data_IF_231085243683
#
_entry.id   IF_231085243683
#
_cell.length_a   1.000
_cell.length_b   1.000
_cell.length_c   1.000
_cell.angle_alpha   90.00
_cell.angle_beta   90.00
_cell.angle_gamma   90.00
#
_symmetry.space_group_name_H-M   'P 1'
#
loop_
_entity.id
_entity.type
_entity.pdbx_description
1 polymer ?
#
# COMPACT_ATOMS: atom_id res chain seq x y z
N UNK A 1 -13.52 10.51 30.30
CA UNK A 1 -12.58 10.52 28.67
C UNK A 1 -14.32 9.28 28.03
N UNK A 2 -14.80 9.71 27.27
CA UNK A 2 -15.77 9.15 26.33
C UNK A 2 -15.32 7.46 26.13
N UNK A 3 -15.94 6.87 26.09
CA UNK A 3 -15.83 5.34 25.58
C UNK A 3 -15.14 4.84 23.98
N UNK A 4 -15.43 5.73 23.71
CA UNK A 4 -15.30 6.29 22.35
C UNK A 4 -13.49 6.51 22.04
N UNK A 5 -13.02 7.52 23.20
CA UNK A 5 -11.71 7.66 23.27
C UNK A 5 -10.94 6.41 23.74
N UNK A 6 -11.70 5.49 24.88
CA UNK A 6 -10.81 4.15 24.95
C UNK A 6 -10.56 3.53 23.92
N UNK A 7 -11.67 3.30 23.03
CA UNK A 7 -11.40 2.32 21.73
C UNK A 7 -10.49 2.70 21.02
N UNK A 8 -10.66 4.33 20.50
CA UNK A 8 -9.47 4.63 20.05
C UNK A 8 -8.22 4.42 20.25
N UNK A 9 -7.86 4.65 21.54
CA UNK A 9 -6.48 4.32 22.22
C UNK A 9 -6.10 2.95 21.82
N UNK A 10 -7.20 2.23 22.17
CA UNK A 10 -6.91 0.78 22.36
C UNK A 10 -6.66 0.24 20.57
N UNK A 11 -7.36 0.59 20.00
CA UNK A 11 -7.25 0.56 18.33
C UNK A 11 -5.64 1.08 18.00
N UNK A 12 -5.08 2.55 18.52
CA UNK A 12 -4.14 2.84 17.53
C UNK A 12 -2.57 1.87 18.66
N UNK A 13 -3.10 1.49 19.66
CA UNK A 13 -2.30 0.87 20.25
C UNK A 13 -2.15 -0.63 19.23
N UNK A 14 -3.19 -1.24 19.44
CA UNK A 14 -2.71 -2.80 18.48
C UNK A 14 -2.39 -2.09 17.49
N UNK A 15 -2.92 -1.64 16.33
CA UNK A 15 -2.41 -1.13 15.37
C UNK A 15 -0.65 -1.34 14.89
N UNK A 16 0.14 -0.48 16.33
CA UNK A 16 1.32 0.62 16.67
C UNK A 16 1.52 -1.81 16.99
N UNK A 17 1.37 -2.06 17.96
CA UNK A 17 2.21 -3.35 18.30
C UNK A 17 1.77 -4.12 16.76
N UNK A 18 1.02 -4.22 16.09
CA UNK A 18 0.61 -5.17 14.78
C UNK A 18 1.91 -4.56 13.73
N UNK A 19 1.85 -3.21 13.34
CA UNK A 19 3.12 -3.06 12.34
C UNK A 19 4.06 -3.27 12.96
N UNK A 20 4.39 -2.79 14.16
CA UNK A 20 5.77 -3.42 15.24
C UNK A 20 6.58 -4.76 14.88
N UNK A 21 5.47 -5.44 14.98
CA UNK A 21 5.68 -7.25 15.28
C UNK A 21 5.50 -7.60 13.73
N UNK A 22 5.22 -7.09 12.91
CA UNK A 22 5.62 -7.08 11.55
C UNK A 22 6.44 -6.26 10.56
N UNK A 23 7.34 -5.85 11.38
CA UNK A 23 8.40 -4.64 11.01
C UNK A 23 9.27 -5.71 10.48
N UNK A 24 9.30 -7.17 9.68
CA UNK A 24 10.29 -7.63 8.91
C UNK A 24 10.72 -6.82 7.99
N UNK A 25 11.82 -6.21 8.01
CA UNK A 25 12.52 -6.03 6.94
C UNK A 25 13.16 -7.12 5.99
N UNK A 26 12.80 -6.70 4.70
CA UNK A 26 12.80 -7.71 3.76
C UNK A 26 13.95 -7.08 2.85
N UNK A 27 15.37 -7.30 2.88
CA UNK A 27 16.16 -7.08 1.63
C UNK A 27 14.85 -7.72 -0.21
N UNK A 28 15.23 -6.38 -0.97
CA UNK A 28 15.34 -6.69 -2.18
C UNK A 28 15.86 -6.15 -3.06
N UNK A 29 16.35 -7.51 -3.94
CA UNK A 29 17.47 -6.95 -4.71
C UNK A 29 16.71 -6.79 -6.19
N UNK A 30 17.02 -5.50 -6.89
CA UNK A 30 16.54 -5.02 -7.81
C UNK A 30 17.45 -4.81 -8.98
N UNK A 31 18.42 -5.27 -9.90
CA UNK A 31 19.38 -5.08 -10.80
C UNK A 31 20.90 -4.73 -9.99
N UNK A 32 20.93 -3.68 -9.81
CA UNK A 32 22.20 -3.52 -9.21
C UNK A 32 21.86 -2.72 -7.78
N UNK A 33 20.96 -2.90 -7.35
CA UNK A 33 20.20 -1.97 -6.21
C UNK A 33 19.13 -2.58 -4.82
N UNK A 34 20.10 -2.11 -3.80
CA UNK A 34 19.37 -3.30 -2.73
C UNK A 34 18.77 -2.09 -1.80
N UNK A 35 17.54 -2.52 -1.60
CA UNK A 35 16.26 -1.78 -0.84
C UNK A 35 15.81 -2.79 0.29
N UNK A 36 16.56 -2.47 1.46
CA UNK A 36 15.71 -2.92 2.45
C UNK A 36 14.49 -2.13 3.29
N UNK A 37 13.58 -2.51 3.01
CA UNK A 37 12.22 -1.98 3.60
C UNK A 37 11.15 -2.67 4.32
N UNK A 38 10.60 -2.63 4.87
CA UNK A 38 9.48 -3.60 5.84
C UNK A 38 8.53 -4.32 4.39
N UNK A 39 8.15 -5.79 5.04
CA UNK A 39 7.10 -6.31 3.82
C UNK A 39 6.26 -5.48 3.63
N UNK A 40 5.13 -5.25 5.16
CA UNK A 40 3.99 -4.46 4.68
C UNK A 40 4.31 -3.54 4.05
N UNK A 41 5.40 -2.62 3.97
CA UNK A 41 5.34 -1.17 2.81
C UNK A 41 5.04 -1.07 1.75
N UNK A 42 6.18 -2.25 1.24
CA UNK A 42 6.22 -3.64 -0.25
C UNK A 42 5.20 -3.81 -0.84
N UNK A 43 4.29 -4.63 0.29
CA UNK A 43 3.15 -5.18 -0.10
C UNK A 43 1.78 -3.70 -0.62
N UNK A 44 2.12 -2.69 0.32
CA UNK A 44 1.01 -1.26 -0.02
C UNK A 44 1.63 -1.24 -0.77
N UNK A 45 2.83 -0.66 -1.42
CA UNK A 45 3.30 0.18 -2.98
C UNK A 45 3.47 -0.56 -3.57
N UNK A 46 3.32 -1.96 -3.78
CA UNK A 46 3.02 -2.51 -5.08
C UNK A 46 1.13 -2.91 -5.80
N UNK A 47 0.66 -2.60 -4.82
CA UNK A 47 -0.78 -2.43 -4.54
C UNK A 47 -1.22 -1.10 -5.01
N UNK A 48 -0.56 -0.07 -4.62
CA UNK A 48 -0.87 1.25 -5.19
C UNK A 48 -0.25 1.17 -6.45
N UNK A 49 1.20 1.01 -6.89
CA UNK A 49 1.32 0.85 -8.76
C UNK A 49 0.50 0.07 -9.29
N UNK A 50 0.05 -1.25 -8.81
CA UNK A 50 -0.83 -2.03 -9.72
C UNK A 50 -1.87 -1.04 -10.53
N UNK A 51 -3.17 -0.37 -8.89
CA UNK A 51 -3.96 0.30 -8.94
C UNK A 51 -4.16 1.76 -9.94
N UNK A 52 -2.86 2.23 -9.65
CA UNK A 52 -2.68 3.37 -10.57
C UNK A 52 -2.33 3.40 -12.36
N UNK A 53 -1.51 1.90 -12.38
CA UNK A 53 -1.49 1.43 -13.73
C UNK A 53 -2.97 0.91 -14.62
N UNK A 54 -3.83 -0.04 -13.58
CA UNK A 54 -5.16 -0.20 -13.79
C UNK A 54 -5.91 1.61 -14.13
N UNK A 55 -5.80 2.08 -13.21
CA UNK A 55 -6.79 3.09 -13.71
C UNK A 55 -6.21 3.85 -15.05
N UNK A 56 -4.83 4.18 -15.01
CA UNK A 56 -4.18 4.60 -16.00
C UNK A 56 -4.51 4.60 -17.59
N UNK A 57 -4.22 2.66 -17.19
CA UNK A 57 -4.88 2.16 -18.77
C UNK A 57 -6.15 1.86 -19.09
N UNK A 58 -7.10 2.03 -17.65
CA UNK A 58 -8.60 2.48 -18.18
C UNK A 58 -8.83 3.47 -18.86
N UNK A 59 -8.62 4.76 -17.93
CA UNK A 59 -8.56 5.90 -18.39
C UNK A 59 -7.95 6.24 -20.48
N UNK A 60 -7.03 5.24 -20.59
CA UNK A 60 -6.68 5.24 -22.12
C UNK A 60 -7.28 4.65 -22.89
N UNK A 61 -7.67 3.46 -22.88
CA UNK A 61 -8.75 2.47 -23.18
C UNK A 61 -9.96 3.05 -23.29
N UNK A 62 -10.78 3.75 -22.52
CA UNK A 62 -11.74 4.61 -22.58
C UNK A 62 -12.09 5.75 -23.53
N UNK A 63 -10.61 6.60 -23.85
CA UNK A 63 -10.37 7.52 -24.63
C UNK A 63 -10.04 6.71 -25.95
N UNK A 64 -9.81 5.26 -26.51
CA UNK A 64 -9.18 4.78 -27.48
C UNK A 64 -11.23 3.99 -28.58
N UNK A 65 -11.66 4.10 -27.25
CA UNK A 65 -13.13 3.12 -27.41
C UNK A 65 -13.62 4.43 -28.12
N UNK A 66 -14.13 5.57 -27.76
CA UNK A 66 -14.58 7.10 -28.16
C UNK A 66 -14.63 7.42 -29.45
N UNK A 67 -13.27 6.49 -30.26
CA UNK A 67 -12.79 7.50 -31.55
C UNK A 67 -13.49 6.66 -32.56
N UNK A 68 -13.70 5.49 -32.22
CA UNK A 68 -14.32 4.42 -33.37
C UNK A 68 -16.04 4.37 -33.52
N UNK A 69 -16.60 5.17 -32.98
CA UNK A 69 -17.84 5.66 -33.01
C UNK A 69 -17.85 6.80 -33.46
#
# INVERSE_FOLDING_TARGET
MSIKAYVTIILILLSTIFIVQNLEIVEVHFFLWQLNISRAVLVILLLLIGFLIGWLLHGYFQHYKSRQE
#
